data_IF_127356866888
#
_entry.id   IF_127356866888
#
_cell.length_a   1.000
_cell.length_b   1.000
_cell.length_c   1.000
_cell.angle_alpha   90.00
_cell.angle_beta   90.00
_cell.angle_gamma   90.00
#
_symmetry.space_group_name_H-M   'P 1'
#
loop_
_entity.id
_entity.type
_entity.pdbx_description
1 polymer ?
#
# COMPACT_ATOMS: atom_id res chain seq x y z
N UNK A 1 36.17 -12.12 23.38
CA UNK A 1 35.68 -11.96 21.81
C UNK A 1 34.45 -11.07 21.81
N UNK A 2 33.99 -9.77 21.10
CA UNK A 2 32.58 -8.97 21.03
C UNK A 2 32.16 -10.01 20.34
N UNK A 3 30.64 -10.38 20.98
CA UNK A 3 29.60 -10.76 20.75
C UNK A 3 29.04 -10.43 19.06
N UNK A 4 29.85 -9.67 18.16
CA UNK A 4 29.75 -9.38 17.40
C UNK A 4 30.35 -9.02 16.15
N UNK A 5 31.49 -10.11 16.36
CA UNK A 5 32.42 -10.41 15.45
C UNK A 5 32.43 -10.56 14.22
N UNK A 6 31.44 -11.21 13.88
CA UNK A 6 30.48 -11.70 12.31
C UNK A 6 29.78 -11.01 11.85
N UNK A 7 29.65 -9.60 12.27
CA UNK A 7 28.61 -8.93 11.66
C UNK A 7 29.34 -8.25 10.62
N UNK A 8 28.88 -8.41 9.61
CA UNK A 8 29.31 -7.53 7.84
C UNK A 8 28.51 -6.33 8.09
N UNK A 9 28.76 -5.32 7.32
CA UNK A 9 28.21 -4.22 6.93
C UNK A 9 27.26 -4.46 6.23
N UNK A 10 26.02 -4.01 6.29
CA UNK A 10 24.80 -4.05 5.27
C UNK A 10 24.86 -3.21 4.30
N UNK A 11 24.66 -3.60 2.68
CA UNK A 11 24.89 -2.88 1.70
C UNK A 11 23.84 -1.66 1.98
N UNK A 12 23.98 -0.21 1.48
CA UNK A 12 23.47 1.07 1.49
C UNK A 12 22.32 0.45 0.76
N UNK A 13 20.84 1.06 0.73
CA UNK A 13 19.85 0.99 0.16
C UNK A 13 19.79 1.79 -0.97
N UNK A 14 19.92 1.57 -2.35
CA UNK A 14 20.43 2.18 -3.73
C UNK A 14 19.30 3.38 -3.80
N UNK A 15 18.43 3.81 -3.08
CA UNK A 15 17.97 4.97 -3.50
C UNK A 15 18.46 5.94 -2.21
N UNK A 16 18.10 5.52 -0.88
CA UNK A 16 19.20 6.19 -0.05
C UNK A 16 20.38 6.70 0.00
N UNK A 17 21.53 5.90 -0.63
CA UNK A 17 22.32 5.96 -1.27
C UNK A 17 22.79 7.25 -2.16
N UNK A 18 21.77 7.05 -3.40
CA UNK A 18 21.34 8.13 -4.29
C UNK A 18 21.43 10.17 -3.46
N UNK A 19 20.39 9.51 -2.23
CA UNK A 19 20.26 10.77 -1.42
C UNK A 19 21.28 11.10 -0.91
N UNK A 20 22.33 10.31 -0.03
CA UNK A 20 23.26 10.94 0.59
C UNK A 20 23.90 11.15 -0.14
N UNK A 21 24.08 10.64 -1.54
CA UNK A 21 24.80 11.82 -3.03
C UNK A 21 24.44 12.83 -3.19
N UNK A 22 23.09 13.08 -3.49
CA UNK A 22 22.58 14.67 -3.59
C UNK A 22 22.32 15.27 -2.17
N UNK A 23 22.49 14.91 -1.35
CA UNK A 23 23.09 15.82 -0.24
C UNK A 23 24.25 16.31 0.01
N UNK A 24 25.44 15.42 -0.23
CA UNK A 24 27.18 15.83 -0.59
C UNK A 24 27.46 16.78 -1.75
N UNK A 25 26.26 16.19 -2.90
CA UNK A 25 26.58 17.54 -3.97
C UNK A 25 26.78 18.84 -3.67
N UNK A 26 27.81 19.65 -3.89
CA UNK A 26 27.59 21.29 -3.74
C UNK A 26 27.43 21.99 -4.85
N UNK A 27 27.10 21.41 -6.05
CA UNK A 27 26.78 22.22 -7.25
C UNK A 27 24.90 22.91 -6.74
N UNK A 28 25.00 23.95 -7.21
CA UNK A 28 23.82 24.56 -6.72
C UNK A 28 22.59 24.12 -7.99
N UNK A 29 23.31 23.46 -8.69
CA UNK A 29 22.44 23.28 -10.66
C UNK A 29 21.99 21.42 -9.96
N UNK A 30 22.06 21.09 -8.76
CA UNK A 30 21.64 19.50 -8.58
C UNK A 30 20.31 19.32 -8.50
N UNK A 31 19.71 18.11 -8.91
CA UNK A 31 18.55 17.83 -9.40
C UNK A 31 18.37 16.35 -8.60
N UNK A 32 17.24 16.34 -7.59
CA UNK A 32 16.79 14.84 -7.07
C UNK A 32 15.56 14.50 -8.08
N UNK A 33 16.05 13.27 -8.09
CA UNK A 33 15.21 12.38 -8.86
C UNK A 33 15.05 10.88 -8.48
N UNK A 34 15.84 10.88 -6.85
CA UNK A 34 15.74 9.57 -6.75
C UNK A 34 14.54 9.13 -5.58
N UNK A 35 13.75 9.76 -4.65
CA UNK A 35 12.61 9.45 -4.04
C UNK A 35 11.81 9.85 -4.53
N UNK A 36 10.51 9.04 -4.60
CA UNK A 36 9.61 9.39 -5.10
C UNK A 36 8.77 9.94 -4.04
N UNK A 37 8.98 10.91 -3.57
CA UNK A 37 8.12 12.29 -2.71
C UNK A 37 7.95 13.59 -3.82
N UNK A 38 6.60 14.13 -3.75
CA UNK A 38 6.20 15.23 -4.66
C UNK A 38 7.01 16.56 -3.75
N UNK A 39 7.51 17.25 -5.03
CA UNK A 39 7.80 18.55 -4.47
C UNK A 39 6.74 19.57 -5.29
N UNK A 40 7.25 20.67 -4.82
CA UNK A 40 6.67 22.25 -5.83
C UNK A 40 7.39 22.58 -6.47
N UNK A 41 7.21 23.49 -7.20
CA UNK A 41 7.56 23.82 -8.36
C UNK A 41 8.98 24.78 -8.02
N UNK A 42 9.49 25.17 -6.79
CA UNK A 42 10.70 25.49 -6.76
C UNK A 42 11.96 24.47 -5.85
N UNK A 43 11.10 22.86 -6.24
CA UNK A 43 11.95 21.58 -5.92
C UNK A 43 11.73 21.39 -4.22
N UNK A 44 11.03 22.21 -3.48
CA UNK A 44 10.74 21.81 -1.82
C UNK A 44 9.70 20.72 -1.51
N UNK A 45 10.11 20.05 -0.26
CA UNK A 45 8.68 19.38 0.29
C UNK A 45 7.38 20.00 0.44
N UNK A 46 6.67 19.47 -0.26
CA UNK A 46 4.96 20.48 -0.35
C UNK A 46 4.30 19.59 0.35
N UNK A 47 3.47 20.27 1.75
CA UNK A 47 2.15 19.67 2.57
C UNK A 47 1.31 20.50 2.27
N UNK A 48 0.21 19.17 1.88
CA UNK A 48 -1.37 19.79 1.44
C UNK A 48 -1.41 20.82 2.08
N UNK A 49 -2.55 21.87 1.44
CA UNK A 49 -3.43 22.42 2.36
C UNK A 49 -4.09 21.94 3.48
N UNK A 50 -4.86 20.87 2.91
CA UNK A 50 -5.68 20.44 3.65
C UNK A 50 -4.87 19.71 4.81
N UNK A 51 -3.96 18.94 4.80
CA UNK A 51 -3.44 18.33 5.80
C UNK A 51 -2.77 19.50 6.83
N UNK A 52 -2.65 20.73 6.54
CA UNK A 52 -1.96 21.86 7.18
C UNK A 52 -3.26 22.35 8.26
N UNK A 53 -4.56 21.99 7.41
CA UNK A 53 -6.25 22.26 7.81
C UNK A 53 -6.40 21.57 9.18
N UNK A 54 -6.32 19.67 8.97
CA UNK A 54 -6.33 19.06 9.61
C UNK A 54 -5.51 18.71 10.61
N UNK A 55 -4.19 19.32 10.76
CA UNK A 55 -2.74 19.40 11.84
C UNK A 55 -3.87 20.22 12.66
N UNK A 56 -4.51 21.31 12.10
CA UNK A 56 -4.74 22.95 13.34
C UNK A 56 -5.87 22.29 14.14
N UNK A 57 -6.79 21.74 13.35
CA UNK A 57 -7.91 21.16 13.74
C UNK A 57 -7.78 20.19 15.03
N UNK A 58 -6.63 19.04 14.81
CA UNK A 58 -6.29 18.45 15.81
C UNK A 58 -5.23 18.99 17.33
N UNK A 59 -4.72 20.21 16.81
CA UNK A 59 -4.22 20.65 17.70
C UNK A 59 -5.52 21.94 18.92
N UNK A 60 -6.10 21.66 18.39
CA UNK A 60 -7.06 22.26 19.15
C UNK A 60 -8.57 21.62 19.83
N UNK A 61 -8.37 20.22 19.05
CA UNK A 61 -9.37 18.80 19.99
C UNK A 61 -8.88 18.66 21.37
N UNK A 62 -9.92 19.36 22.01
CA UNK A 62 -9.63 19.30 23.49
C UNK A 62 -9.71 17.59 24.06
N UNK A 63 -9.94 16.60 23.16
CA UNK A 63 -10.21 15.62 23.31
C UNK A 63 -8.88 15.08 23.19
N UNK A 64 -7.78 15.09 22.61
CA UNK A 64 -6.64 15.10 21.90
C UNK A 64 -5.47 14.49 22.95
N UNK A 65 -5.17 13.66 22.81
CA UNK A 65 -3.85 12.65 23.73
C UNK A 65 -3.15 11.98 23.27
N UNK A 66 -2.15 11.81 24.01
CA UNK A 66 -1.15 10.58 23.77
C UNK A 66 -1.29 9.40 23.86
N UNK A 67 -2.47 8.62 24.17
CA UNK A 67 -2.73 7.48 25.02
C UNK A 67 -2.37 6.67 24.33
N UNK A 68 -2.23 5.11 24.75
CA UNK A 68 -2.42 3.92 23.64
C UNK A 68 -3.44 3.73 23.02
N UNK A 69 -3.47 3.46 21.60
CA UNK A 69 -4.27 2.87 21.05
C UNK A 69 -4.40 1.52 20.92
N UNK A 70 -5.52 0.82 20.62
CA UNK A 70 -5.54 -0.86 20.65
C UNK A 70 -4.78 -1.30 19.23
N UNK A 71 -4.48 -2.43 19.75
CA UNK A 71 -3.01 -3.40 18.40
C UNK A 71 -4.22 -3.42 17.32
N UNK A 72 -5.30 -3.28 17.04
CA UNK A 72 -5.99 -3.17 15.69
C UNK A 72 -5.79 -1.87 15.30
N UNK A 73 -5.44 -0.97 16.39
CA UNK A 73 -6.18 1.01 16.18
C UNK A 73 -7.41 0.80 16.01
N UNK A 74 -7.64 2.15 15.75
CA UNK A 74 -8.54 3.11 16.28
C UNK A 74 -9.81 3.19 15.02
N UNK A 75 -11.37 1.64 15.51
CA UNK A 75 -11.92 1.28 14.54
C UNK A 75 -12.85 2.13 13.32
N UNK A 76 -12.91 3.16 14.15
CA UNK A 76 -13.61 4.54 13.08
C UNK A 76 -12.79 4.66 11.97
N UNK A 77 -11.20 4.76 11.98
CA UNK A 77 -10.26 5.83 11.12
C UNK A 77 -10.24 4.35 10.29
N UNK A 78 -10.18 3.24 10.37
CA UNK A 78 -9.93 1.54 9.90
C UNK A 78 -10.98 1.61 9.04
N UNK A 79 -12.55 1.95 9.25
CA UNK A 79 -13.43 2.43 8.85
C UNK A 79 -13.25 3.19 7.33
N UNK A 80 -12.78 4.33 7.85
CA UNK A 80 -12.90 5.38 7.05
C UNK A 80 -11.70 5.22 6.10
N UNK A 81 -10.65 4.50 6.17
CA UNK A 81 -9.44 4.13 5.28
C UNK A 81 -10.55 3.13 4.29
N UNK A 82 -10.85 2.10 4.40
CA UNK A 82 -11.83 0.92 4.01
C UNK A 82 -12.52 1.14 2.69
N UNK A 83 -13.38 2.09 3.32
CA UNK A 83 -14.26 2.64 2.49
C UNK A 83 -13.17 3.64 1.20
N UNK A 84 -12.41 4.12 1.56
CA UNK A 84 -11.42 4.48 0.58
C UNK A 84 -11.39 4.03 -0.67
N UNK A 85 -10.67 2.40 -0.05
CA UNK A 85 -10.11 1.80 -1.06
C UNK A 85 -10.41 0.61 -1.35
N UNK A 86 -12.08 0.36 -0.41
CA UNK A 86 -13.07 -0.48 -1.37
C UNK A 86 -14.08 -0.06 -1.84
N UNK A 87 -14.33 1.34 -1.52
CA UNK A 87 -15.85 1.97 -2.16
C UNK A 87 -16.58 1.70 -1.14
N UNK A 88 -17.33 3.09 -1.06
CA UNK A 88 -18.65 2.95 0.40
C UNK A 88 -19.19 2.10 -0.07
N UNK A 89 -19.76 1.27 -1.19
CA UNK A 89 -21.10 0.71 -1.53
C UNK A 89 -20.12 -0.73 -1.99
N UNK A 90 -19.23 -1.04 -1.22
CA UNK A 90 -18.62 -2.40 -1.46
C UNK A 90 -19.71 -3.42 -0.55
N UNK A 91 -19.71 -4.31 -1.19
CA UNK A 91 -20.28 -5.56 -0.52
C UNK A 91 -19.15 -6.03 0.70
N UNK A 92 -17.97 -6.39 0.23
CA UNK A 92 -17.20 -6.89 1.54
C UNK A 92 -17.34 -6.10 2.67
N UNK A 93 -18.19 -4.81 2.65
CA UNK A 93 -18.04 -3.45 3.44
C UNK A 93 -19.47 -3.76 4.59
N UNK A 94 -20.44 -3.73 3.54
CA UNK A 94 -22.18 -4.30 4.00
C UNK A 94 -22.02 -5.73 5.02
N UNK A 95 -21.29 -6.53 4.18
CA UNK A 95 -21.53 -7.59 5.16
C UNK A 95 -20.47 -8.50 6.20
N UNK A 96 -19.46 -7.35 6.56
CA UNK A 96 -18.51 -7.34 7.26
C UNK A 96 -17.35 -8.68 7.17
N UNK A 97 -16.98 -8.68 6.04
CA UNK A 97 -16.29 -9.45 5.33
C UNK A 97 -14.49 -8.48 5.41
N UNK A 98 -14.43 -7.53 5.54
CA UNK A 98 -13.00 -7.27 5.91
C UNK A 98 -12.67 -6.92 7.01
N UNK A 99 -11.62 -7.53 7.64
CA UNK A 99 -10.83 -7.00 8.36
C UNK A 99 -9.76 -5.71 7.98
N UNK A 100 -9.51 -4.94 9.39
CA UNK A 100 -9.27 -3.47 8.58
C UNK A 100 -8.08 -3.25 9.79
N UNK A 101 -6.93 -3.29 9.64
CA UNK A 101 -6.05 -2.85 11.29
C UNK A 101 -5.43 -1.53 10.50
N UNK A 102 -5.09 -0.60 11.66
CA UNK A 102 -3.74 0.43 11.07
C UNK A 102 -2.15 -0.27 11.27
N UNK A 103 -1.61 0.39 10.47
CA UNK A 103 -0.06 0.02 10.38
C UNK A 103 0.97 1.33 9.81
N UNK A 104 2.06 1.03 10.44
CA UNK A 104 3.51 1.96 9.94
C UNK A 104 3.67 2.02 8.46
N UNK A 105 2.56 2.44 8.06
CA UNK A 105 2.23 2.87 6.12
C UNK A 105 2.17 1.60 5.54
N UNK A 106 2.48 1.52 4.47
CA UNK A 106 2.73 0.74 3.29
C UNK A 106 3.69 -0.61 3.69
N UNK A 107 4.62 0.08 3.89
CA UNK A 107 5.54 -1.26 4.62
C UNK A 107 5.40 -2.04 5.65
N UNK A 108 5.05 -1.36 6.74
CA UNK A 108 4.82 -2.16 8.05
C UNK A 108 3.21 -2.83 7.56
N UNK A 109 2.06 -2.54 6.68
CA UNK A 109 1.16 -3.19 6.04
C UNK A 109 1.89 -4.80 5.60
N UNK A 110 2.47 -4.54 4.20
CA UNK A 110 3.59 -5.68 3.86
C UNK A 110 4.15 -6.76 4.87
N UNK A 111 5.26 -5.96 5.66
CA UNK A 111 5.17 -7.03 6.48
C UNK A 111 4.55 -7.51 7.31
N UNK A 112 3.48 -7.10 7.98
CA UNK A 112 2.52 -7.64 8.92
C UNK A 112 1.75 -8.81 8.01
N UNK A 113 1.45 -8.19 6.35
CA UNK A 113 0.95 -9.54 5.69
C UNK A 113 1.81 -10.49 5.22
N UNK A 114 3.07 -10.36 5.64
CA UNK A 114 3.92 -11.47 4.79
C UNK A 114 3.59 -12.11 6.16
N UNK A 115 3.73 -11.89 7.39
CA UNK A 115 3.93 -12.74 8.85
C UNK A 115 2.37 -13.44 8.78
N UNK A 116 1.34 -12.56 8.30
CA UNK A 116 0.19 -13.49 8.75
C UNK A 116 0.03 -14.22 7.69
N UNK A 117 0.68 -13.91 6.11
CA UNK A 117 0.83 -15.30 5.15
C UNK A 117 1.43 -16.88 5.32
N UNK A 118 2.36 -16.23 6.45
CA UNK A 118 3.27 -17.34 6.97
C UNK A 118 2.87 -18.25 7.79
N UNK A 119 1.96 -17.86 8.34
CA UNK A 119 0.91 -18.44 9.15
C UNK A 119 -0.35 -19.49 8.68
N UNK A 120 -0.52 -18.96 7.60
CA UNK A 120 -1.49 -19.97 6.28
C UNK A 120 -0.58 -20.46 5.54
N UNK A 121 0.03 -20.25 5.69
CA UNK A 121 1.64 -21.34 4.67
C UNK A 121 1.10 -21.26 3.22
N UNK A 122 1.03 -19.84 3.09
CA UNK A 122 0.96 -19.46 1.20
C UNK A 122 2.49 -18.42 1.01
N UNK A 123 3.11 -19.46 0.65
CA UNK A 123 4.66 -19.08 0.00
C UNK A 123 4.61 -19.98 -1.18
N UNK A 124 5.56 -20.11 -2.11
CA UNK A 124 5.73 -18.43 -2.27
C UNK A 124 5.14 -17.04 -2.65
N UNK A 125 5.52 -15.86 -2.47
CA UNK A 125 5.35 -14.86 -3.11
C UNK A 125 5.48 -14.69 -4.18
N UNK A 126 4.50 -14.63 -5.33
CA UNK A 126 4.80 -13.86 -6.72
C UNK A 126 5.05 -12.43 -7.18
N UNK A 127 6.48 -12.18 -7.29
CA UNK A 127 6.43 -10.35 -7.79
C UNK A 127 6.74 -10.07 -8.81
N UNK A 128 6.54 -8.78 -9.36
CA UNK A 128 6.61 -8.54 -10.91
C UNK A 128 8.55 -8.07 -10.94
N UNK A 129 8.86 -8.05 -12.32
CA UNK A 129 9.73 -8.20 -12.30
C UNK A 129 9.86 -7.10 -13.90
N UNK A 130 10.45 -6.15 -13.35
CA UNK A 130 11.06 -5.76 -11.81
C UNK A 130 9.66 -5.15 -11.03
N UNK A 131 10.44 -4.93 -9.92
CA UNK A 131 9.15 -4.28 -8.34
C UNK A 131 9.81 -3.38 -7.63
N UNK A 132 8.77 -2.66 -6.69
CA UNK A 132 9.75 -1.68 -5.70
C UNK A 132 10.75 -2.76 -5.01
N UNK A 133 12.03 -2.20 -5.16
CA UNK A 133 13.15 -2.97 -4.48
C UNK A 133 13.11 -3.75 -2.99
N UNK A 134 12.18 -3.30 -2.25
CA UNK A 134 11.99 -3.50 -0.89
C UNK A 134 11.21 -4.63 -0.84
N UNK A 135 10.51 -4.89 -1.66
CA UNK A 135 9.31 -5.95 -2.12
C UNK A 135 10.34 -7.51 -1.29
N UNK A 136 10.97 -7.62 -2.22
CA UNK A 136 12.53 -8.63 -1.63
C UNK A 136 12.77 -8.98 -0.55
N UNK A 137 13.48 -7.60 0.21
CA UNK A 137 13.75 -7.23 1.52
C UNK A 137 13.02 -7.67 2.46
N UNK A 138 11.58 -7.21 2.56
CA UNK A 138 10.75 -7.83 3.13
C UNK A 138 9.77 -8.89 3.21
N UNK A 139 9.41 -9.44 1.99
CA UNK A 139 10.10 -11.23 2.12
C UNK A 139 10.89 -11.64 2.47
N UNK A 140 11.75 -11.95 2.33
CA UNK A 140 12.84 -12.14 3.22
C UNK A 140 13.29 -12.06 4.75
N UNK A 141 13.03 -11.08 5.20
CA UNK A 141 12.64 -10.67 6.66
C UNK A 141 11.85 -11.45 6.98
N UNK A 142 11.13 -11.25 6.51
CA UNK A 142 9.84 -12.44 7.51
C UNK A 142 10.20 -14.08 7.11
N UNK A 143 11.14 -14.63 6.41
CA UNK A 143 11.23 -15.89 6.33
C UNK A 143 10.33 -16.76 5.45
N UNK A 144 9.75 -16.00 4.26
CA UNK A 144 8.91 -15.92 3.38
C UNK A 144 9.55 -16.57 1.86
N UNK A 145 9.76 -16.95 1.09
CA UNK A 145 10.55 -17.16 -0.69
C UNK A 145 9.55 -16.31 -1.21
N UNK A 146 10.26 -15.83 -2.35
CA UNK A 146 9.42 -15.18 -3.37
C UNK A 146 10.10 -15.67 -4.71
N UNK A 147 8.76 -15.53 -5.67
CA UNK A 147 9.48 -15.77 -6.70
C UNK A 147 9.24 -14.46 -7.93
N UNK A 148 9.39 -14.97 -9.31
CA UNK A 148 9.36 -13.38 -10.06
C UNK A 148 8.33 -14.12 -11.03
N UNK A 149 7.54 -13.09 -11.48
CA UNK A 149 6.57 -13.10 -12.54
C UNK A 149 6.78 -12.13 -13.74
N UNK A 150 6.88 -12.14 -15.12
CA UNK A 150 7.01 -11.73 -16.24
C UNK A 150 5.94 -10.34 -16.00
N UNK A 151 6.26 -8.32 -16.12
CA UNK A 151 5.78 -7.65 -16.12
C UNK A 151 6.38 -6.90 -17.48
N UNK A 152 7.81 -6.15 -16.98
CA UNK A 152 7.66 -5.38 -18.55
C UNK A 152 8.44 -5.76 -19.41
N UNK A 153 8.05 -5.40 -20.70
CA UNK A 153 8.88 -5.47 -22.62
C UNK A 153 9.47 -4.38 -22.19
N UNK A 154 11.10 -5.09 -22.14
CA UNK A 154 12.23 -4.32 -22.28
C UNK A 154 12.08 -3.37 -23.68
N UNK A 155 11.83 -4.15 -24.79
CA UNK A 155 11.67 -3.31 -25.79
C UNK A 155 10.89 -2.28 -26.32
N UNK A 156 9.62 -2.81 -25.73
CA UNK A 156 8.53 -2.26 -25.95
C UNK A 156 8.04 -0.90 -25.24
N UNK A 157 8.86 -1.39 -24.36
CA UNK A 157 8.76 -0.07 -23.20
C UNK A 157 7.63 -0.05 -22.59
N UNK A 158 6.87 -0.82 -22.37
CA UNK A 158 5.17 -1.13 -21.90
C UNK A 158 5.01 -2.92 -21.05
N UNK A 159 3.51 -3.16 -20.85
CA UNK A 159 3.23 -4.06 -20.12
C UNK A 159 3.58 -5.18 -21.22
N UNK A 160 4.29 -6.44 -20.65
CA UNK A 160 4.19 -7.90 -21.38
C UNK A 160 3.04 -8.49 -20.59
N UNK A 161 1.93 -8.52 -21.13
CA UNK A 161 0.74 -9.29 -20.57
C UNK A 161 0.56 -10.27 -21.35
N UNK A 162 0.94 -10.76 -22.21
CA UNK A 162 1.02 -12.28 -22.92
C UNK A 162 1.84 -12.98 -21.92
N UNK A 163 3.33 -12.54 -21.94
CA UNK A 163 4.30 -13.24 -20.43
C UNK A 163 3.61 -13.24 -19.23
N UNK A 164 3.26 -12.06 -18.99
CA UNK A 164 2.52 -12.26 -17.82
C UNK A 164 1.26 -13.15 -16.92
N UNK A 165 0.64 -13.61 -18.28
CA UNK A 165 -0.46 -14.36 -18.26
C UNK A 165 0.00 -15.87 -18.08
N UNK A 166 1.69 -15.84 -18.85
CA UNK A 166 1.97 -16.93 -19.01
C UNK A 166 2.06 -17.57 -17.93
N UNK A 167 3.08 -16.83 -17.09
CA UNK A 167 3.38 -16.83 -16.06
C UNK A 167 2.70 -17.25 -15.03
N UNK A 168 1.49 -16.60 -14.86
CA UNK A 168 0.80 -17.12 -14.12
C UNK A 168 -0.21 -18.21 -14.17
N UNK A 169 -0.48 -18.65 -15.52
CA UNK A 169 -1.37 -19.92 -15.71
C UNK A 169 -0.28 -21.02 -15.25
N UNK A 170 1.69 -21.01 -15.40
CA UNK A 170 2.01 -21.78 -15.31
C UNK A 170 2.69 -21.85 -13.73
N UNK A 171 2.46 -21.05 -13.02
CA UNK A 171 2.24 -21.30 -11.68
C UNK A 171 1.61 -22.02 -10.65
N UNK A 172 2.29 -23.10 -9.92
CA UNK A 172 1.13 -23.72 -8.73
C UNK A 172 -0.08 -23.03 -8.62
N UNK A 173 -1.00 -23.92 -8.55
CA UNK A 173 -2.74 -23.48 -8.14
C UNK A 173 -2.34 -23.37 -6.76
N UNK A 174 -3.55 -22.49 -6.60
CA UNK A 174 -3.46 -21.31 -5.17
C UNK A 174 -2.12 -20.55 -4.87
N UNK A 175 -1.22 -20.11 -5.93
CA UNK A 175 -0.30 -19.76 -5.36
C UNK A 175 -0.37 -18.23 -5.37
N UNK A 176 0.28 -17.31 -4.34
CA UNK A 176 0.02 -16.04 -4.63
C UNK A 176 0.25 -14.71 -5.01
N UNK A 177 -0.03 -13.83 -5.56
CA UNK A 177 1.03 -13.03 -6.31
C UNK A 177 0.64 -11.48 -5.59
N UNK A 178 1.85 -10.83 -5.45
CA UNK A 178 2.04 -9.37 -5.04
C UNK A 178 1.71 -8.65 -6.13
N UNK A 179 0.74 -7.74 -6.12
CA UNK A 179 -0.15 -6.82 -7.75
C UNK A 179 0.20 -5.15 -6.81
N UNK A 180 0.80 -4.33 -7.67
CA UNK A 180 0.64 -3.16 -7.83
C UNK A 180 -0.60 -2.88 -8.34
N UNK A 181 -1.73 -1.82 -7.05
CA UNK A 181 -2.94 -1.60 -7.69
C UNK A 181 -2.44 -0.69 -8.60
N UNK A 182 -2.27 -0.06 -8.67
CA UNK A 182 -2.05 1.29 -9.52
C UNK A 182 -0.61 1.89 -9.53
N UNK A 183 -0.23 3.11 -10.57
CA UNK A 183 0.96 3.37 -10.91
C UNK A 183 2.42 2.84 -10.52
N UNK A 184 2.47 1.31 -10.98
CA UNK A 184 3.61 0.60 -10.41
C UNK A 184 4.84 0.86 -10.70
N UNK A 185 5.63 0.42 -9.56
CA UNK A 185 7.37 1.20 -9.21
C UNK A 185 7.75 0.08 -9.80
N UNK A 186 8.71 0.45 -10.36
CA UNK A 186 9.61 1.47 -10.90
C UNK A 186 8.63 1.82 -12.23
N UNK A 187 8.08 0.75 -13.22
CA UNK A 187 7.81 1.20 -15.01
C UNK A 187 7.11 2.20 -15.03
N UNK A 188 6.05 2.71 -13.83
CA UNK A 188 5.12 3.80 -13.77
C UNK A 188 3.86 3.26 -15.38
N UNK A 189 3.83 1.48 -15.59
CA UNK A 189 2.84 1.17 -16.52
C UNK A 189 2.26 0.67 -15.77
N UNK A 190 0.68 0.44 -15.82
CA UNK A 190 -0.10 -0.28 -15.29
C UNK A 190 -1.09 -1.30 -15.65
N UNK A 191 -2.04 -2.31 -15.89
CA UNK A 191 -2.33 -2.56 -17.11
C UNK A 191 -3.90 -1.98 -17.18
N UNK A 192 -4.77 -2.02 -18.43
CA UNK A 192 -5.98 -1.56 -18.57
C UNK A 192 -6.98 -2.66 -17.81
N UNK A 193 -7.87 -1.76 -18.24
CA UNK A 193 -9.05 -2.28 -17.31
C UNK A 193 -9.22 -4.19 -18.00
N UNK A 194 -9.05 -3.91 -19.21
CA UNK A 194 -9.61 -5.37 -20.07
C UNK A 194 -8.51 -6.43 -19.82
N UNK A 195 -7.37 -5.73 -19.54
CA UNK A 195 -6.17 -6.29 -19.22
C UNK A 195 -5.55 -7.22 -17.95
N UNK A 196 -6.16 -6.45 -16.82
CA UNK A 196 -6.60 -7.28 -15.44
C UNK A 196 -8.10 -8.10 -15.33
N UNK A 197 -9.06 -7.66 -16.19
CA UNK A 197 -9.94 -9.13 -16.38
C UNK A 197 -9.29 -10.19 -16.97
N UNK A 198 -8.65 -10.38 -17.55
CA UNK A 198 -7.88 -11.51 -18.03
C UNK A 198 -6.98 -12.21 -16.45
N UNK A 199 -6.07 -11.06 -16.14
CA UNK A 199 -5.08 -11.45 -15.13
C UNK A 199 -6.50 -12.02 -13.71
N UNK A 200 -7.57 -10.99 -13.59
CA UNK A 200 -8.55 -11.76 -12.69
C UNK A 200 -8.99 -13.69 -13.54
N UNK A 201 -8.98 -13.90 -14.73
CA UNK A 201 -9.43 -14.96 -14.93
C UNK A 201 -8.58 -16.11 -14.43
N UNK A 202 -7.35 -15.93 -15.27
CA UNK A 202 -6.43 -16.76 -14.46
C UNK A 202 -6.55 -17.04 -13.39
N UNK A 203 -6.43 -16.02 -12.38
CA UNK A 203 -5.97 -16.10 -10.69
C UNK A 203 -7.43 -16.70 -10.69
N UNK A 204 -8.61 -16.56 -11.08
CA UNK A 204 -9.74 -17.58 -10.50
C UNK A 204 -9.73 -18.60 -10.93
N UNK A 205 -9.15 -19.02 -12.18
CA UNK A 205 -8.65 -20.78 -12.71
C UNK A 205 -7.98 -21.37 -11.84
N UNK A 206 -6.76 -20.38 -11.60
CA UNK A 206 -5.74 -21.31 -10.95
C UNK A 206 -6.07 -20.87 -9.68
N UNK A 207 -6.70 -20.77 -8.46
CA UNK A 207 -7.05 -20.26 -6.96
C UNK A 207 -6.05 -19.92 -7.18
N UNK A 208 -5.34 -18.75 -7.46
CA UNK A 208 -4.42 -17.82 -6.85
C UNK A 208 -4.99 -16.70 -6.00
N UNK A 209 -4.27 -16.34 -5.08
CA UNK A 209 -4.30 -15.71 -4.00
C UNK A 209 -4.14 -14.10 -4.08
N UNK A 210 -4.85 -12.99 -4.62
CA UNK A 210 -4.50 -11.44 -4.81
C UNK A 210 -3.85 -11.13 -3.86
N UNK A 211 -2.54 -10.33 -3.58
CA UNK A 211 -2.29 -9.64 -2.50
C UNK A 211 -1.36 -8.09 -3.30
N UNK A 212 -2.37 -6.99 -2.51
CA UNK A 212 -2.16 -5.79 -3.26
C UNK A 212 -1.43 -4.61 -2.25
N UNK A 213 -0.20 -4.03 -3.39
CA UNK A 213 0.17 -3.11 -2.68
C UNK A 213 -0.12 -2.19 -3.39
N UNK A 214 -1.44 -1.00 -2.70
CA UNK A 214 -1.58 0.17 -2.79
C UNK A 214 -1.15 1.62 -2.16
N UNK A 215 0.47 1.98 -2.93
CA UNK A 215 0.81 2.87 -2.38
C UNK A 215 0.71 4.53 -2.83
N UNK A 216 -0.25 4.53 -4.13
CA UNK A 216 -0.56 5.75 -4.96
C UNK A 216 -1.73 5.77 -5.52
N UNK A 217 -2.61 5.92 -4.42
CA UNK A 217 -4.25 5.84 -5.13
C UNK A 217 -4.20 7.34 -5.37
N UNK A 218 -4.66 8.01 -6.52
CA UNK A 218 -5.09 9.01 -6.81
C UNK A 218 -3.95 9.46 -8.12
N UNK A 219 -2.90 9.29 -7.78
CA UNK A 219 -1.50 9.40 -8.60
C UNK A 219 -1.78 8.84 -9.84
N UNK A 220 -2.55 7.79 -10.53
CA UNK A 220 -2.35 7.03 -11.48
C UNK A 220 -3.54 7.51 -12.64
N UNK A 221 -4.51 7.73 -12.50
CA UNK A 221 -5.46 8.21 -13.47
C UNK A 221 -6.00 9.92 -12.91
N UNK A 222 -5.46 10.27 -11.24
CA UNK A 222 -6.23 11.73 -11.13
C UNK A 222 -7.29 11.17 -10.31
N UNK A 223 -7.66 9.80 -9.89
CA UNK A 223 -9.13 9.89 -9.20
C UNK A 223 -8.74 8.51 -8.41
N UNK A 224 -9.46 8.75 -7.48
CA UNK A 224 -9.28 7.66 -6.09
C UNK A 224 -10.07 6.17 -6.61
N UNK A 225 -11.39 6.00 -7.27
CA UNK A 225 -11.83 5.40 -7.57
C UNK A 225 -11.27 4.33 -8.92
N UNK A 226 -11.20 4.96 -9.46
CA UNK A 226 -10.52 4.19 -10.89
C UNK A 226 -8.76 4.03 -10.49
N UNK A 227 -8.32 4.40 -9.60
CA UNK A 227 -7.03 3.76 -9.29
C UNK A 227 -7.31 2.51 -8.29
N UNK A 228 -8.60 2.07 -7.44
CA UNK A 228 -9.27 1.32 -6.56
C UNK A 228 -9.32 0.39 -7.33
N UNK A 229 -9.90 0.50 -8.79
CA UNK A 229 -10.39 -0.26 -9.76
C UNK A 229 -10.34 -1.98 -9.93
N UNK A 230 -9.08 -2.22 -9.76
CA UNK A 230 -8.80 -3.20 -10.03
C UNK A 230 -8.53 -4.43 -8.37
N UNK A 231 -8.70 -3.54 -7.28
CA UNK A 231 -9.07 -4.22 -6.21
C UNK A 231 -10.52 -4.60 -5.95
N UNK A 232 -11.33 -3.66 -6.80
CA UNK A 232 -12.66 -3.54 -6.05
C UNK A 232 -13.05 -4.66 -6.83
N UNK A 233 -12.76 -4.54 -8.32
CA UNK A 233 -13.38 -5.61 -9.48
C UNK A 233 -12.69 -7.23 -9.04
N UNK A 234 -11.60 -7.63 -8.24
CA UNK A 234 -11.48 -8.70 -7.87
C UNK A 234 -12.14 -9.01 -6.98
N UNK A 235 -12.79 -7.87 -5.70
CA UNK A 235 -13.49 -8.27 -4.63
C UNK A 235 -15.16 -8.89 -5.33
N UNK A 236 -15.80 -7.92 -6.22
CA UNK A 236 -16.81 -8.09 -6.98
C UNK A 236 -16.76 -9.56 -7.64
N UNK A 237 -15.77 -9.89 -7.95
CA UNK A 237 -15.58 -11.64 -8.70
C UNK A 237 -15.44 -12.55 -7.60
N UNK A 238 -15.39 -12.34 -6.26
CA UNK A 238 -15.67 -13.33 -5.06
C UNK A 238 -14.41 -13.35 -4.62
N UNK A 239 -13.19 -12.94 -5.19
CA UNK A 239 -11.85 -13.40 -4.35
C UNK A 239 -11.74 -12.73 -2.64
N UNK A 240 -11.44 -13.83 -2.29
CA UNK A 240 -10.72 -13.40 -0.83
C UNK A 240 -9.07 -12.37 -1.09
N UNK A 241 -8.52 -11.70 -0.78
CA UNK A 241 -7.68 -10.77 -0.51
C UNK A 241 -7.05 -9.48 0.30
N UNK A 242 -5.66 -9.44 0.13
CA UNK A 242 -4.96 -8.89 1.27
C UNK A 242 -4.78 -7.58 -0.06
N UNK A 243 -4.94 -6.31 0.92
CA UNK A 243 -4.47 -4.88 0.26
C UNK A 243 -3.79 -4.26 1.42
N UNK A 244 -2.94 -3.91 1.01
CA UNK A 244 -1.75 -2.69 1.47
C UNK A 244 -1.99 -1.80 1.47
N UNK A 245 -2.38 -0.39 2.45
CA UNK A 245 -2.60 1.13 1.89
C UNK A 245 -1.93 2.08 2.61
N UNK A 246 -1.15 2.70 1.88
CA UNK A 246 -0.21 4.34 1.93
C UNK A 246 -1.01 5.38 2.26
N UNK A 247 -0.99 5.97 3.23
CA UNK A 247 -1.63 7.82 3.00
C UNK A 247 0.07 8.21 3.13
N UNK A 248 1.20 7.78 2.57
CA UNK A 248 2.35 8.60 2.39
C UNK A 248 2.59 9.31 1.74
N UNK A 249 1.99 9.00 0.48
CA UNK A 249 2.39 9.82 -0.86
C UNK A 249 1.05 10.86 -1.36
N UNK A 250 -0.41 9.94 -1.28
CA UNK A 250 -1.57 11.09 -2.02
C UNK A 250 -2.44 11.82 -0.47
N UNK A 251 -1.18 11.75 0.68
CA UNK A 251 -2.02 13.05 2.19
C UNK A 251 -0.13 13.50 1.75
N UNK A 252 0.72 12.89 0.97
CA UNK A 252 2.25 13.66 1.74
C UNK A 252 2.79 13.11 3.07
N UNK A 253 1.80 12.29 3.46
CA UNK A 253 2.70 12.14 5.09
C UNK A 253 3.21 10.86 5.11
N UNK A 254 4.54 11.59 4.66
CA UNK A 254 5.66 10.78 4.40
C UNK A 254 5.98 9.55 5.52
N UNK A 255 6.98 10.90 6.09
CA UNK A 255 7.65 10.17 7.85
C UNK A 255 6.60 9.88 8.55
N UNK A 256 5.60 10.46 8.43
CA UNK A 256 4.62 10.28 9.56
C UNK A 256 4.03 8.78 10.10
N UNK A 257 4.38 7.92 8.93
CA UNK A 257 3.94 6.91 8.88
C UNK A 257 2.58 6.11 8.67
N UNK A 258 1.34 7.11 7.98
CA UNK A 258 0.02 6.57 8.13
C UNK A 258 -0.17 4.98 6.92
N UNK A 259 -0.94 3.92 7.15
CA UNK A 259 -1.31 3.51 6.49
C UNK A 259 -2.62 2.34 7.40
N UNK A 260 -2.63 1.30 6.48
CA UNK A 260 -3.67 0.13 6.77
C UNK A 260 -3.17 -1.09 5.91
N UNK A 261 -4.13 -1.84 6.46
CA UNK A 261 -3.84 -3.49 6.00
C UNK A 261 -5.08 -3.79 5.83
N UNK A 262 -5.96 -4.33 4.82
CA UNK A 262 -7.05 -4.96 4.74
C UNK A 262 -7.23 -6.14 4.20
N UNK A 263 -7.71 -7.27 5.02
CA UNK A 263 -7.83 -8.61 4.25
C UNK A 263 -9.18 -8.43 4.23
N UNK A 264 -9.75 -8.82 2.74
CA UNK A 264 -10.96 -9.30 2.80
C UNK A 264 -12.01 -10.51 2.47
N UNK A 265 -12.40 -11.29 3.37
CA UNK A 265 -13.10 -12.68 3.18
C UNK A 265 -13.64 -13.25 1.81
N UNK A 266 -13.26 -14.25 1.24
CA UNK A 266 -14.29 -14.74 0.42
C UNK A 266 -15.95 -14.44 0.53
N UNK A 267 -16.93 -14.45 0.24
CA UNK A 267 -18.32 -14.29 0.66
C UNK A 267 -19.12 -15.54 0.89
N UNK A 268 -19.41 -15.86 2.17
CA UNK A 268 -19.69 -17.49 2.63
C UNK A 268 -20.51 -16.94 4.20
N UNK A 269 -21.31 -18.33 4.80
CA UNK A 269 -22.04 -18.01 5.68
C UNK A 269 -21.16 -17.66 6.76
N UNK A 270 -19.91 -17.72 6.96
CA UNK A 270 -19.09 -18.10 8.44
C UNK A 270 -17.93 -16.63 8.04
N UNK A 271 -18.39 -16.10 7.36
CA UNK A 271 -17.28 -14.88 6.71
C UNK A 271 -16.84 -13.57 7.65
N UNK A 272 -18.10 -12.89 8.08
CA UNK A 272 -18.25 -12.33 9.48
C UNK A 272 -17.37 -12.43 10.34
N UNK A 273 -17.43 -13.98 11.05
CA UNK A 273 -16.50 -14.53 11.92
C UNK A 273 -15.39 -14.39 11.96
N UNK A 274 -14.87 -15.41 10.54
CA UNK A 274 -13.60 -15.51 9.99
C UNK A 274 -12.89 -14.00 10.03
N UNK A 275 -13.38 -12.66 9.38
CA UNK A 275 -13.24 -11.44 9.64
C UNK A 275 -12.63 -10.88 11.14
N UNK A 276 -13.52 -11.68 11.86
CA UNK A 276 -13.26 -11.20 13.27
C UNK A 276 -11.94 -11.99 13.84
N UNK A 277 -11.71 -13.15 13.31
CA UNK A 277 -10.57 -14.27 14.02
C UNK A 277 -9.10 -13.76 13.09
N UNK A 278 -9.27 -13.03 11.73
CA UNK A 278 -8.25 -12.48 11.04
C UNK A 278 -7.90 -11.34 11.90
N UNK A 279 -8.50 -10.12 11.84
CA UNK A 279 -8.70 -9.39 12.71
C UNK A 279 -7.99 -9.39 13.95
N UNK A 280 -7.91 -10.19 14.65
CA UNK A 280 -7.51 -10.42 15.99
C UNK A 280 -6.31 -10.88 15.58
N UNK A 281 -5.91 -11.90 14.88
CA UNK A 281 -4.16 -12.85 14.51
C UNK A 281 -3.63 -11.44 14.04
N UNK A 282 -4.33 -10.38 13.15
CA UNK A 282 -3.00 -9.28 12.90
C UNK A 282 -2.98 -8.52 14.01
N UNK A 283 -3.86 -8.03 14.74
CA UNK A 283 -3.56 -7.25 16.46
C UNK A 283 -2.13 -8.45 17.13
N UNK A 284 -2.44 -9.51 17.35
CA UNK A 284 -1.53 -10.35 17.77
C UNK A 284 0.03 -10.10 16.88
N UNK A 285 0.55 -10.43 15.97
CA UNK A 285 1.13 -9.57 15.44
C UNK A 285 1.96 -8.38 15.24
N UNK A 286 0.37 -7.41 15.21
CA UNK A 286 1.08 -5.93 15.61
C UNK A 286 1.58 -5.90 17.50
N UNK A 287 0.93 -6.97 18.53
CA UNK A 287 1.72 -6.66 19.58
C UNK A 287 2.63 -7.14 19.62
N UNK A 288 3.32 -7.83 18.80
CA UNK A 288 4.91 -8.52 19.05
C UNK A 288 5.75 -7.78 18.12
N UNK A 289 5.33 -7.17 17.42
CA UNK A 289 6.35 -6.50 16.47
C UNK A 289 6.24 -4.75 17.43
N UNK A 290 5.14 -4.24 17.83
CA UNK A 290 5.28 -2.52 17.72
C UNK A 290 4.59 -2.22 18.86
N UNK A 291 3.70 -3.22 19.40
CA UNK A 291 3.04 -3.15 20.61
C UNK A 291 1.35 -2.73 19.68
N UNK A 292 1.99 -1.40 19.22
CA UNK A 292 0.34 -0.48 18.48
C UNK A 292 0.87 0.39 17.81
N UNK A 293 -0.03 0.64 16.94
CA UNK A 293 0.35 1.46 15.70
C UNK A 293 0.50 3.20 16.08
N UNK A 294 1.31 3.94 15.44
CA UNK A 294 1.40 5.68 15.88
C UNK A 294 0.25 6.27 15.09
N UNK A 295 0.07 6.93 16.05
CA UNK A 295 -1.74 7.74 16.46
C UNK A 295 -1.85 9.11 15.58
N UNK A 296 -0.76 9.85 15.39
CA UNK A 296 -0.72 11.14 15.24
C UNK A 296 -0.92 11.48 13.97
N UNK A 297 -0.56 10.66 12.77
CA UNK A 297 -1.04 10.42 11.35
C UNK A 297 -2.10 10.11 11.07
N UNK A 298 -2.46 8.99 11.73
CA UNK A 298 -3.99 8.31 11.16
C UNK A 298 -5.01 9.39 12.12
N UNK A 299 -5.11 10.04 12.75
CA UNK A 299 -5.97 11.59 13.26
C UNK A 299 -5.78 12.09 11.96
N UNK A 300 -5.07 12.67 11.79
CA UNK A 300 -5.24 13.40 10.50
C UNK A 300 -5.57 12.79 9.28
N UNK A 301 -5.54 11.98 8.45
CA UNK A 301 -6.42 11.17 7.52
C UNK A 301 -7.63 11.23 8.09
N UNK A 302 -7.81 10.32 9.37
CA UNK A 302 -8.97 10.39 9.79
C UNK A 302 -10.08 11.79 9.84
N UNK A 303 -9.34 12.91 10.56
CA UNK A 303 -10.22 14.06 9.94
C UNK A 303 -10.69 14.45 8.83
N UNK A 304 -9.84 14.29 7.97
CA UNK A 304 -9.82 14.58 6.64
C UNK A 304 -10.78 13.77 6.10
N UNK A 305 -10.93 12.29 6.03
CA UNK A 305 -12.05 11.11 5.94
C UNK A 305 -13.27 11.54 6.07
N UNK A 306 -13.48 11.88 7.09
CA UNK A 306 -14.77 11.53 8.37
C UNK A 306 -15.47 13.48 7.99
N UNK A 307 -14.94 14.38 7.50
CA UNK A 307 -15.50 15.40 6.70
C UNK A 307 -15.79 15.31 5.34
N UNK A 308 -17.03 15.41 4.97
CA UNK A 308 -16.77 16.10 3.27
C UNK A 308 -15.92 16.74 3.08
N UNK A 309 -16.09 18.38 3.35
CA UNK A 309 -15.65 19.37 2.62
C UNK A 309 -14.19 19.15 2.90
N UNK A 310 -13.19 18.62 4.13
CA UNK A 310 -11.91 17.95 3.66
C UNK A 310 -11.38 17.13 2.86
N UNK A 311 -12.62 16.33 2.50
CA UNK A 311 -12.28 15.04 1.67
C UNK A 311 -12.11 15.67 0.30
N UNK A 312 -13.15 16.21 0.01
CA UNK A 312 -13.73 17.08 -1.50
C UNK A 312 -12.02 18.05 -1.61
N UNK A 313 -11.78 19.26 -0.14
CA UNK A 313 -10.23 19.63 -0.74
C UNK A 313 -8.90 18.79 -0.50
N UNK A 314 -8.73 17.27 -0.01
CA UNK A 314 -8.04 16.55 -0.37
C UNK A 314 -7.82 15.90 -2.12
N UNK A 315 -8.81 15.91 -2.55
CA UNK A 315 -9.15 15.34 -3.82
C UNK A 315 -8.75 16.63 -4.69
N UNK A 316 -9.04 17.74 -4.80
CA UNK A 316 -8.78 18.91 -5.39
C UNK A 316 -6.81 19.01 -5.04
N UNK A 317 -6.32 18.81 -3.83
CA UNK A 317 -4.83 18.67 -3.57
C UNK A 317 -4.05 18.17 -3.82
N UNK A 318 -4.49 16.88 -3.55
CA UNK A 318 -3.33 15.82 -4.69
C UNK A 318 -3.73 15.63 -5.83
N UNK A 319 -4.54 16.33 -6.79
CA UNK A 319 -4.59 16.18 -8.67
C UNK A 319 -4.05 17.29 -8.74
N UNK A 320 -4.16 18.59 -7.85
CA UNK A 320 -2.76 19.95 -8.27
C UNK A 320 -1.51 18.86 -8.34
N UNK A 321 -0.87 18.45 -7.88
CA UNK A 321 0.23 17.33 -7.84
C UNK A 321 -0.02 16.55 -9.28
N UNK A 322 -0.73 16.02 -9.96
CA UNK A 322 -0.89 15.49 -10.97
C UNK A 322 -1.08 16.24 -12.16
N UNK A 323 -1.82 17.57 -11.90
CA UNK A 323 -1.90 18.60 -13.38
C UNK A 323 -0.62 19.53 -13.17
N UNK A 324 -0.06 19.59 -12.19
CA UNK A 324 1.29 19.96 -12.76
C UNK A 324 2.42 19.01 -13.09
N UNK A 325 2.50 18.20 -13.15
CA UNK A 325 3.65 17.17 -14.24
C UNK A 325 3.00 16.90 -15.72
N UNK A 326 1.78 16.78 -16.01
CA UNK A 326 0.89 17.15 -17.15
C UNK A 326 1.20 18.64 -18.14
N UNK A 327 1.35 19.70 -17.68
CA UNK A 327 1.55 21.07 -17.88
C UNK A 327 2.85 21.36 -19.05
N UNK A 328 3.78 20.48 -19.00
CA UNK A 328 4.88 20.66 -19.65
C UNK A 328 5.25 19.85 -21.41
#
# INVERSE_FOLDING_TARGET
MSRFATLEAQPKDPIFALVDLYQKDENPNKINISVGAYRDEEGKPYVLPVVKKAKQILLNDPTANHEYNPMTGVDSFCKNAAKVILGKDSPALSEDRCATIQTVAGTGALTIACEFLKKAKNTPIYISNPTWANHKAIIEHTGMEWKEYTYWNQEKRNLNIDALLEDMMNAPDNSTFLLHACAHNPTGTDPTKDQWKKICEVMKKKHHFPFFDCAYQGFASGDLDNDAWAIRYFIEQGFEAIVCQSFSKNMGLYSERAGYIHIIVEPSSNATELAKNIRSNLGGITRSILSNAPNFAVRIVDIILSDPQLFSEWYDDYKLCIFLTKKK
#
